data_IF_300391928200
#
_entry.id   IF_300391928200
#
_cell.length_a   1.000
_cell.length_b   1.000
_cell.length_c   1.000
_cell.angle_alpha   90.00
_cell.angle_beta   90.00
_cell.angle_gamma   90.00
#
_symmetry.space_group_name_H-M   'P 1'
#
loop_
_entity.id
_entity.type
_entity.pdbx_description
1 polymer ?
#
# COMPACT_ATOMS: atom_id res chain seq x y z
N UNK A 1 26.76 48.21 -5.45
CA UNK A 1 26.49 49.65 -5.07
C UNK A 1 25.75 49.51 -7.30
N UNK A 2 24.41 50.10 -6.79
CA UNK A 2 23.95 50.46 -8.34
C UNK A 2 23.72 49.41 -9.31
N UNK A 3 22.53 49.06 -9.80
CA UNK A 3 21.12 50.08 -10.06
C UNK A 3 21.64 49.60 -11.60
N UNK A 4 19.99 48.83 -11.88
CA UNK A 4 19.10 49.50 -12.99
C UNK A 4 19.58 49.96 -14.52
N UNK A 5 18.65 49.76 -15.89
CA UNK A 5 16.87 49.70 -15.95
C UNK A 5 17.16 49.65 -17.39
N UNK A 6 16.16 49.00 -18.08
CA UNK A 6 15.06 49.19 -18.16
C UNK A 6 14.92 49.84 -20.23
N UNK A 7 13.83 49.57 -20.68
CA UNK A 7 13.13 50.44 -21.94
C UNK A 7 13.84 49.97 -23.10
N UNK A 8 12.56 49.91 -24.01
CA UNK A 8 11.03 49.67 -24.76
C UNK A 8 11.37 51.04 -25.14
N UNK A 9 10.92 51.30 -27.20
CA UNK A 9 10.43 51.80 -28.14
C UNK A 9 10.43 51.46 -29.44
N UNK A 10 9.51 50.95 -30.15
CA UNK A 10 8.46 51.29 -30.53
C UNK A 10 8.52 52.06 -32.30
N UNK A 11 7.70 51.26 -32.94
CA UNK A 11 7.02 52.09 -34.26
C UNK A 11 7.85 52.59 -35.40
N UNK A 12 7.91 51.85 -36.76
CA UNK A 12 7.19 52.71 -37.64
C UNK A 12 6.97 52.24 -38.85
N UNK A 13 5.25 52.10 -39.44
CA UNK A 13 4.81 51.94 -40.61
C UNK A 13 5.03 51.44 -42.45
N UNK A 14 4.64 50.80 -42.76
CA UNK A 14 4.50 50.93 -44.19
C UNK A 14 3.11 50.27 -44.23
N UNK A 15 2.55 51.33 -45.84
CA UNK A 15 0.81 51.12 -46.14
C UNK A 15 0.58 50.60 -47.60
N UNK A 16 -0.35 49.87 -47.78
CA UNK A 16 -0.96 50.10 -49.37
C UNK A 16 -1.94 48.73 -49.34
N UNK A 17 -2.87 48.63 -50.29
CA UNK A 17 -4.08 49.05 -50.46
C UNK A 17 -5.37 48.58 -50.77
N UNK A 18 -6.34 49.39 -50.72
CA UNK A 18 -7.30 49.04 -51.22
C UNK A 18 -8.18 48.55 -51.81
N UNK A 19 -9.45 47.89 -51.31
CA UNK A 19 -10.62 47.20 -52.45
C UNK A 19 -12.01 47.43 -51.51
N UNK A 20 -13.21 47.98 -51.68
CA UNK A 20 -14.12 47.44 -51.03
C UNK A 20 -15.54 46.47 -51.46
N UNK A 21 -15.91 45.90 -50.74
CA UNK A 21 -17.58 45.29 -51.32
C UNK A 21 -18.19 45.74 -49.95
N UNK A 22 -19.97 45.60 -50.69
CA UNK A 22 -20.98 46.37 -49.90
C UNK A 22 -21.61 45.18 -48.79
N UNK A 23 -22.25 45.64 -47.50
CA UNK A 23 -22.35 44.69 -46.44
C UNK A 23 -23.98 44.09 -46.76
N UNK A 24 -23.57 42.65 -45.97
CA UNK A 24 -25.06 42.33 -46.45
C UNK A 24 -25.89 42.49 -45.06
N UNK A 25 -26.98 42.57 -45.17
CA UNK A 25 -28.27 42.53 -43.94
C UNK A 25 -28.58 41.63 -42.85
N UNK A 26 -28.30 42.06 -42.02
CA UNK A 26 -28.92 41.20 -40.99
C UNK A 26 -30.12 40.96 -40.61
N UNK A 27 -30.67 39.35 -40.40
CA UNK A 27 -31.62 38.67 -40.18
C UNK A 27 -31.71 38.18 -38.94
N UNK A 28 -32.23 37.94 -37.67
CA UNK A 28 -31.74 37.50 -36.42
C UNK A 28 -32.47 35.72 -36.56
N UNK A 29 -32.08 34.89 -36.06
CA UNK A 29 -32.59 33.73 -36.18
C UNK A 29 -33.38 33.48 -34.40
N UNK A 30 -34.16 32.61 -34.49
CA UNK A 30 -34.97 32.50 -33.51
C UNK A 30 -34.04 31.20 -32.66
N UNK A 31 -33.86 31.85 -30.94
CA UNK A 31 -33.27 30.75 -30.17
C UNK A 31 -33.90 29.65 -29.84
N UNK A 32 -32.75 28.33 -30.14
CA UNK A 32 -33.57 27.34 -29.42
C UNK A 32 -33.47 27.05 -27.87
N UNK A 33 -34.51 26.44 -26.87
CA UNK A 33 -34.12 26.07 -25.92
C UNK A 33 -33.32 25.62 -25.28
N UNK A 34 -32.49 26.06 -24.01
CA UNK A 34 -31.68 25.26 -23.33
C UNK A 34 -31.58 23.75 -22.57
N UNK A 35 -31.41 22.89 -22.61
CA UNK A 35 -31.45 21.91 -21.66
C UNK A 35 -30.96 21.87 -20.64
N UNK A 36 -32.42 21.41 -19.43
CA UNK A 36 -32.12 21.89 -18.06
C UNK A 36 -31.55 20.55 -17.34
N UNK A 37 -30.28 20.98 -16.88
CA UNK A 37 -29.68 19.67 -16.05
C UNK A 37 -30.21 19.14 -15.29
N UNK A 38 -30.08 17.83 -15.69
CA UNK A 38 -31.26 16.86 -14.63
C UNK A 38 -30.05 17.04 -12.92
N UNK A 39 -30.52 17.70 -12.05
CA UNK A 39 -29.62 17.22 -10.70
C UNK A 39 -29.20 15.85 -10.74
N UNK A 40 -28.04 15.75 -10.24
CA UNK A 40 -27.80 14.31 -10.18
C UNK A 40 -27.95 13.48 -8.63
N UNK A 41 -28.86 12.69 -8.51
CA UNK A 41 -28.92 11.94 -6.87
C UNK A 41 -27.30 12.66 -5.91
N UNK A 42 -27.34 12.91 -4.99
CA UNK A 42 -26.34 13.02 -4.21
C UNK A 42 -25.98 11.40 -3.41
N UNK A 43 -24.60 11.48 -3.64
CA UNK A 43 -24.57 9.74 -3.17
C UNK A 43 -24.84 9.33 -1.98
N UNK A 44 -25.79 8.39 -1.89
CA UNK A 44 -26.39 7.28 -0.90
C UNK A 44 -25.15 7.25 -0.14
N UNK A 45 -25.05 7.61 1.47
CA UNK A 45 -24.46 7.32 2.54
C UNK A 45 -24.22 6.07 2.81
N UNK A 46 -22.49 5.62 2.64
CA UNK A 46 -22.79 4.00 3.15
C UNK A 46 -23.15 3.95 3.79
N UNK A 47 -24.05 2.43 4.14
CA UNK A 47 -24.36 1.78 5.11
C UNK A 47 -23.87 1.66 6.68
N UNK A 48 -22.58 1.66 6.53
CA UNK A 48 -21.47 1.62 8.09
C UNK A 48 -21.46 3.18 8.74
N UNK A 49 -21.98 3.95 7.66
CA UNK A 49 -22.01 5.57 8.43
C UNK A 49 -22.67 5.75 9.53
N UNK A 50 -23.56 5.00 9.71
CA UNK A 50 -24.73 5.35 10.48
C UNK A 50 -24.24 4.01 11.77
N UNK A 51 -23.63 3.47 11.69
CA UNK A 51 -22.57 2.78 13.05
C UNK A 51 -22.36 3.33 13.67
N UNK A 52 -22.73 3.03 15.08
CA UNK A 52 -22.12 3.74 16.17
C UNK A 52 -21.91 2.22 17.28
N UNK A 53 -20.74 2.61 18.16
CA UNK A 53 -20.60 1.74 19.02
C UNK A 53 -21.23 0.44 19.62
N UNK A 54 -22.48 0.60 19.71
CA UNK A 54 -23.61 0.29 20.76
C UNK A 54 -24.14 -0.84 19.45
N UNK A 55 -24.31 -0.72 18.38
CA UNK A 55 -24.32 -1.52 17.34
C UNK A 55 -23.18 -2.12 16.96
N UNK A 56 -22.26 -2.41 17.58
CA UNK A 56 -20.78 -3.18 17.21
C UNK A 56 -20.81 -4.33 17.84
N UNK A 57 -20.98 -6.11 17.20
CA UNK A 57 -20.64 -7.11 17.89
C UNK A 57 -19.48 -7.41 19.00
N UNK A 58 -19.74 -7.81 20.15
CA UNK A 58 -18.58 -8.08 21.32
C UNK A 58 -18.02 -9.06 21.12
N UNK A 59 -18.40 -10.20 20.64
CA UNK A 59 -17.86 -11.75 20.30
C UNK A 59 -16.90 -11.43 19.27
N UNK A 60 -15.92 -12.41 19.41
CA UNK A 60 -14.89 -13.04 18.49
C UNK A 60 -15.39 -13.67 17.46
N UNK A 61 -15.42 -13.11 15.88
CA UNK A 61 -15.84 -13.80 15.35
C UNK A 61 -14.45 -15.20 14.73
N UNK A 62 -14.86 -16.03 14.37
CA UNK A 62 -14.45 -17.48 13.51
C UNK A 62 -13.70 -17.18 12.19
N UNK A 63 -12.85 -18.01 11.82
CA UNK A 63 -12.35 -17.73 10.18
C UNK A 63 -13.66 -18.33 9.09
N UNK A 64 -14.81 -19.02 9.95
CA UNK A 64 -15.98 -19.69 9.23
C UNK A 64 -16.53 -18.67 8.82
N UNK A 65 -16.87 -17.63 9.54
CA UNK A 65 -17.63 -16.48 10.11
C UNK A 65 -17.69 -15.40 8.44
N UNK A 66 -16.32 -15.25 8.08
CA UNK A 66 -15.76 -14.30 7.36
C UNK A 66 -16.22 -14.91 5.45
N UNK A 67 -15.90 -16.01 5.73
CA UNK A 67 -16.40 -16.40 4.50
C UNK A 67 -17.66 -16.42 4.37
N UNK A 68 -18.66 -16.78 5.14
CA UNK A 68 -20.25 -16.37 5.08
C UNK A 68 -20.45 -15.13 5.49
N UNK A 69 -19.76 -13.71 5.27
CA UNK A 69 -20.15 -12.19 6.20
C UNK A 69 -21.13 -11.61 4.78
N UNK A 70 -22.50 -11.04 5.22
CA UNK A 70 -23.43 -10.57 4.73
C UNK A 70 -23.30 -9.45 4.12
N UNK A 71 -23.96 -8.85 3.49
CA UNK A 71 -23.43 -7.35 2.46
C UNK A 71 -23.54 -6.31 3.94
N UNK A 72 -24.37 -6.34 4.55
CA UNK A 72 -24.63 -5.17 5.75
C UNK A 72 -24.00 -6.12 7.23
N UNK A 73 -23.42 -6.58 7.29
CA UNK A 73 -22.98 -7.28 8.41
C UNK A 73 -21.70 -6.90 8.72
N UNK A 74 -21.18 -7.14 10.26
CA UNK A 74 -20.03 -6.24 11.29
C UNK A 74 -19.90 -7.68 11.85
N UNK A 75 -18.51 -8.23 11.47
CA UNK A 75 -17.69 -8.99 12.34
C UNK A 75 -16.41 -8.21 13.72
N UNK A 76 -16.37 -8.90 14.74
CA UNK A 76 -15.49 -8.27 15.37
C UNK A 76 -14.34 -9.14 15.13
N UNK A 77 -12.88 -8.97 14.96
CA UNK A 77 -11.93 -9.88 14.38
C UNK A 77 -10.77 -9.57 14.98
N UNK A 78 -10.73 -8.89 15.98
CA UNK A 78 -9.99 -8.48 16.93
C UNK A 78 -9.86 -7.31 18.52
N UNK A 79 -9.27 -7.64 18.72
CA UNK A 79 -9.45 -6.42 20.36
C UNK A 79 -7.56 -6.70 21.27
N UNK A 80 -7.53 -4.97 21.22
CA UNK A 80 -6.61 -5.29 22.41
C UNK A 80 -7.29 -4.27 23.53
N UNK A 81 -6.54 -3.63 24.64
CA UNK A 81 -7.30 -3.27 25.65
C UNK A 81 -7.77 -1.59 25.30
N UNK A 82 -7.39 -0.89 24.09
CA UNK A 82 -8.03 0.31 23.91
C UNK A 82 -8.32 0.51 22.53
N UNK A 83 -8.52 -0.54 21.61
CA UNK A 83 -8.59 -0.73 20.32
C UNK A 83 -9.33 -1.93 19.72
N UNK A 84 -10.68 -2.02 19.55
CA UNK A 84 -11.49 -3.23 18.18
C UNK A 84 -11.34 -2.93 16.55
N UNK A 85 -10.65 -4.16 16.17
CA UNK A 85 -11.10 -3.74 14.43
C UNK A 85 -12.10 -4.87 14.49
N UNK A 86 -12.62 -4.63 13.22
CA UNK A 86 -13.78 -4.95 12.58
C UNK A 86 -13.92 -5.48 11.36
N UNK A 87 -14.09 -6.47 10.83
CA UNK A 87 -14.40 -6.58 9.00
C UNK A 87 -15.68 -5.92 8.65
N UNK A 88 -15.81 -5.27 7.46
CA UNK A 88 -17.38 -4.87 6.91
C UNK A 88 -17.93 -5.79 6.03
N UNK A 89 -18.88 -5.98 5.68
CA UNK A 89 -19.99 -6.95 4.83
C UNK A 89 -19.43 -6.17 3.66
N UNK A 90 -19.90 -7.07 2.60
CA UNK A 90 -19.73 -6.78 0.90
C UNK A 90 -18.38 -6.06 0.07
N UNK A 91 -17.01 -6.30 0.78
CA UNK A 91 -16.31 -5.42 0.52
C UNK A 91 -15.86 -4.49 0.62
N UNK A 92 -16.26 -3.87 2.02
CA UNK A 92 -16.52 -1.92 2.28
C UNK A 92 -15.25 -2.54 3.17
N UNK A 93 -14.57 -3.12 3.54
CA UNK A 93 -13.18 -2.96 4.23
C UNK A 93 -13.24 -3.22 5.97
N UNK A 94 -12.49 -2.20 6.56
CA UNK A 94 -12.29 -2.72 8.25
C UNK A 94 -13.30 -1.18 8.95
N UNK A 95 -13.55 -1.39 10.17
CA UNK A 95 -13.42 -0.13 10.92
C UNK A 95 -12.66 -0.58 12.07
N UNK A 96 -12.33 0.51 12.80
CA UNK A 96 -11.80 0.60 14.17
C UNK A 96 -11.82 1.54 15.16
N UNK A 97 -12.68 0.89 16.39
CA UNK A 97 -12.97 1.61 17.53
C UNK A 97 -11.65 1.51 18.67
N UNK A 98 -11.44 3.09 19.12
CA UNK A 98 -10.72 3.55 19.91
C UNK A 98 -11.27 4.57 20.88
N UNK A 99 -11.84 4.21 22.36
CA UNK A 99 -11.96 5.46 22.95
C UNK A 99 -13.88 6.53 22.30
N UNK A 100 -14.55 5.32 21.81
CA UNK A 100 -15.90 5.52 21.10
C UNK A 100 -15.95 6.22 19.87
N UNK A 101 -14.91 6.16 19.18
CA UNK A 101 -14.74 7.10 17.98
C UNK A 101 -14.18 6.03 17.10
N UNK A 102 -15.09 5.62 15.85
CA UNK A 102 -15.01 4.79 14.50
C UNK A 102 -14.07 5.96 13.78
N UNK A 103 -13.08 4.64 12.67
CA UNK A 103 -12.73 4.79 11.80
C UNK A 103 -12.38 4.27 10.75
N UNK A 104 -12.73 4.45 9.44
CA UNK A 104 -13.09 3.29 8.12
C UNK A 104 -11.60 3.37 7.35
N UNK A 105 -11.08 2.03 6.53
CA UNK A 105 -10.32 2.08 5.77
C UNK A 105 -10.78 0.80 4.61
N UNK A 106 -10.76 1.07 3.35
CA UNK A 106 -11.14 0.21 2.62
C UNK A 106 -10.34 -1.18 2.35
N UNK A 107 -9.58 -1.70 2.97
CA UNK A 107 -8.87 -2.35 3.01
C UNK A 107 -9.07 -3.86 2.77
N UNK A 108 -8.47 -4.87 2.43
CA UNK A 108 -8.65 -6.18 2.55
C UNK A 108 -8.08 -6.95 4.04
N UNK A 109 -8.77 -8.06 4.32
CA UNK A 109 -8.79 -8.69 5.72
C UNK A 109 -7.70 -9.91 5.42
N UNK A 110 -8.15 -10.44 4.50
CA UNK A 110 -7.69 -11.91 4.03
C UNK A 110 -8.00 -12.60 2.87
N UNK A 111 -7.44 -13.64 2.16
CA UNK A 111 -7.33 -14.16 0.97
C UNK A 111 -8.84 -14.95 0.71
N UNK A 112 -9.61 -14.76 -0.35
CA UNK A 112 -11.24 -15.77 -0.18
C UNK A 112 -10.96 -16.91 0.11
N UNK A 113 -10.08 -17.64 -0.40
CA UNK A 113 -10.13 -18.87 -0.59
C UNK A 113 -8.98 -19.63 0.42
N UNK A 114 -8.68 -18.62 1.48
CA UNK A 114 -7.58 -18.99 2.58
C UNK A 114 -7.90 -17.82 3.84
N UNK A 115 -8.92 -18.09 4.70
CA UNK A 115 -9.58 -17.16 5.62
C UNK A 115 -8.53 -17.44 7.03
N UNK A 116 -8.47 -16.03 7.18
CA UNK A 116 -7.11 -16.01 8.69
C UNK A 116 -8.47 -14.83 9.26
N UNK A 117 -7.76 -15.32 10.47
CA UNK A 117 -8.56 -13.66 11.51
C UNK A 117 -6.95 -12.66 11.55
N UNK A 118 -6.95 -11.52 11.41
CA UNK A 118 -5.54 -10.98 11.70
C UNK A 118 -5.10 -10.99 12.96
N UNK A 119 -3.82 -10.76 13.14
CA UNK A 119 -3.17 -10.51 14.75
C UNK A 119 -2.95 -8.42 15.09
N UNK A 120 -3.09 -8.46 16.31
CA UNK A 120 -2.94 -7.58 16.72
C UNK A 120 -2.65 -7.22 17.81
N UNK A 121 -1.24 -5.98 17.57
CA UNK A 121 -0.25 -5.71 18.78
C UNK A 121 -0.31 -4.13 18.85
N UNK A 122 -0.38 -3.51 19.94
CA UNK A 122 -0.54 -2.36 20.09
C UNK A 122 1.43 -1.92 21.18
N UNK A 123 1.67 -0.97 20.43
CA UNK A 123 2.71 -0.46 20.88
C UNK A 123 3.45 1.02 20.79
N UNK A 124 4.12 1.80 20.77
CA UNK A 124 4.48 2.98 20.71
C UNK A 124 5.39 3.02 19.43
N UNK A 125 5.39 2.64 18.17
CA UNK A 125 6.34 2.46 17.29
C UNK A 125 6.59 3.59 16.70
N UNK A 126 6.22 4.72 16.86
CA UNK A 126 7.12 6.04 16.59
C UNK A 126 8.31 6.31 17.32
N UNK A 127 7.58 6.23 18.83
CA UNK A 127 8.53 6.54 20.04
C UNK A 127 7.68 8.31 20.57
N UNK A 128 6.21 8.48 19.95
CA UNK A 128 6.04 9.56 20.47
C UNK A 128 5.08 9.40 22.16
N UNK A 129 4.69 8.36 22.20
CA UNK A 129 4.54 8.14 23.79
C UNK A 129 3.10 7.79 23.69
N UNK A 130 2.27 7.82 21.90
CA UNK A 130 1.21 7.36 22.19
C UNK A 130 1.39 5.52 21.61
N UNK A 131 0.23 4.99 21.95
CA UNK A 131 0.09 3.34 21.32
C UNK A 131 -0.38 3.54 19.61
N UNK A 132 0.23 2.92 19.03
CA UNK A 132 -0.03 2.95 17.70
C UNK A 132 -0.23 1.40 17.52
N UNK A 133 -1.82 0.61 16.58
CA UNK A 133 -2.12 -0.54 16.57
C UNK A 133 -1.38 -1.20 15.64
N UNK A 134 -0.64 -1.99 15.27
CA UNK A 134 -0.02 -2.62 14.13
C UNK A 134 -0.92 -3.97 14.43
N UNK A 135 -1.57 -4.45 12.73
CA UNK A 135 -2.20 -5.54 12.37
C UNK A 135 -1.69 -6.16 11.22
N UNK A 136 -1.15 -7.30 11.57
CA UNK A 136 -0.78 -8.38 10.71
C UNK A 136 -1.98 -9.34 9.95
N UNK A 137 -2.12 -9.07 8.82
CA UNK A 137 -3.13 -9.65 7.78
C UNK A 137 -2.04 -10.46 6.81
N UNK A 138 -2.84 -11.80 6.52
CA UNK A 138 -2.72 -12.96 5.65
C UNK A 138 -3.16 -12.67 4.49
N UNK A 139 -2.69 -12.22 3.51
CA UNK A 139 -2.53 -11.80 1.79
C UNK A 139 -2.46 -12.80 0.90
N UNK A 140 -2.21 -13.85 1.09
CA UNK A 140 -1.67 -14.58 0.04
C UNK A 140 -1.56 -16.09 0.77
N UNK A 141 -1.96 -17.46 0.58
CA UNK A 141 -1.48 -18.84 1.14
C UNK A 141 -1.63 -19.50 0.05
N UNK A 142 -0.50 -19.20 -0.91
CA UNK A 142 -0.68 -20.24 -2.45
C UNK A 142 0.36 -21.06 -2.34
N UNK A 143 0.34 -22.41 -2.35
CA UNK A 143 1.08 -23.55 -2.90
C UNK A 143 2.62 -23.39 -1.72
N UNK A 144 3.40 -22.69 -2.33
CA UNK A 144 4.89 -22.43 -1.19
C UNK A 144 5.21 -20.96 -1.29
N UNK A 145 3.83 -20.03 -1.98
CA UNK A 145 3.54 -18.81 -0.86
C UNK A 145 3.05 -18.37 0.02
N UNK A 146 3.71 -17.33 0.99
CA UNK A 146 3.07 -16.75 2.21
C UNK A 146 3.55 -15.65 1.99
N UNK A 147 2.56 -14.59 2.27
CA UNK A 147 2.36 -13.40 2.21
C UNK A 147 1.63 -12.73 3.38
N UNK A 148 2.36 -12.48 4.22
CA UNK A 148 1.16 -11.41 4.94
C UNK A 148 1.75 -9.84 4.46
N UNK A 149 1.09 -8.84 4.74
CA UNK A 149 0.98 -7.44 5.16
C UNK A 149 0.78 -6.65 6.80
N UNK A 150 1.47 -5.46 6.95
CA UNK A 150 1.24 -5.29 8.18
C UNK A 150 0.79 -3.87 8.02
N UNK A 151 -0.48 -3.26 8.73
CA UNK A 151 -0.88 -2.30 8.55
C UNK A 151 -0.67 -1.76 10.17
N UNK A 152 0.07 -0.47 10.29
CA UNK A 152 0.25 0.35 11.03
C UNK A 152 -0.85 1.77 11.32
N UNK A 153 -1.59 1.31 12.46
CA UNK A 153 -2.53 2.52 12.38
C UNK A 153 -2.38 3.48 13.49
N UNK A 154 -2.20 4.82 13.20
CA UNK A 154 -2.33 5.77 13.98
C UNK A 154 -3.39 6.79 14.55
N UNK A 155 -3.36 7.01 15.19
CA UNK A 155 -4.92 8.05 16.32
C UNK A 155 -4.01 9.13 16.24
N UNK A 156 -4.13 10.40 15.94
CA UNK A 156 -4.07 11.47 16.00
C UNK A 156 -5.23 12.22 17.10
N UNK A 157 -5.79 13.44 17.33
CA UNK A 157 -6.44 13.78 18.43
C UNK A 157 -7.62 14.05 17.40
N UNK A 158 -7.92 13.82 16.40
CA UNK A 158 -8.85 13.33 15.32
C UNK A 158 -9.48 12.73 14.76
N UNK A 159 -8.03 11.79 13.99
CA UNK A 159 -8.29 11.01 13.00
C UNK A 159 -7.29 10.45 13.25
N UNK A 160 -7.33 8.93 12.84
CA UNK A 160 -6.67 7.81 12.43
C UNK A 160 -6.44 7.75 11.54
N UNK A 161 -4.96 7.66 11.11
CA UNK A 161 -4.37 7.06 9.64
C UNK A 161 -3.48 5.53 9.53
N UNK A 162 -3.90 5.15 8.59
CA UNK A 162 -3.13 3.73 7.99
C UNK A 162 -1.85 4.39 7.11
N UNK A 163 -0.75 3.09 7.94
CA UNK A 163 0.55 3.09 6.68
C UNK A 163 0.41 1.54 6.41
N UNK A 164 -0.02 0.97 5.07
CA UNK A 164 0.27 -0.10 4.60
C UNK A 164 1.99 -0.10 4.43
N UNK A 165 2.47 -0.94 5.13
CA UNK A 165 3.55 -1.99 5.34
C UNK A 165 3.53 -3.32 4.52
N UNK A 166 3.16 -3.31 3.33
CA UNK A 166 2.96 -4.41 2.21
C UNK A 166 4.05 -4.94 2.46
N UNK A 167 3.97 -6.15 1.57
CA UNK A 167 5.09 -7.11 0.99
C UNK A 167 5.75 -5.98 -0.09
N UNK A 168 4.92 -6.01 -1.18
CA UNK A 168 5.48 -5.21 -2.22
C UNK A 168 6.38 -4.02 -2.17
N UNK A 169 5.70 -2.92 -1.00
CA UNK A 169 6.46 -1.78 -0.53
C UNK A 169 7.93 -1.98 0.33
N UNK A 170 7.65 -3.05 1.01
CA UNK A 170 9.25 -4.16 1.88
C UNK A 170 10.25 -4.32 0.59
N UNK A 171 9.53 -5.58 -0.66
CA UNK A 171 10.17 -5.45 -1.55
C UNK A 171 11.35 -4.24 -2.36
N UNK A 172 10.26 -3.33 -2.57
CA UNK A 172 10.92 -2.23 -3.63
C UNK A 172 12.57 -2.10 -3.10
N UNK A 173 12.00 -1.53 -1.48
CA UNK A 173 12.75 -1.09 -0.37
C UNK A 173 14.00 -1.80 -0.23
N UNK A 174 13.72 -2.74 -0.30
CA UNK A 174 15.11 -3.92 0.23
C UNK A 174 15.78 -4.10 -1.50
N UNK A 175 14.86 -3.98 -2.25
CA UNK A 175 16.04 -4.60 -4.16
C UNK A 175 16.82 -3.11 -4.34
N UNK A 176 16.31 -1.81 -3.53
CA UNK A 176 16.90 -1.01 -4.02
C UNK A 176 18.26 -0.36 -3.13
N UNK A 177 18.28 -1.73 -1.89
CA UNK A 177 19.49 -1.99 -0.61
C UNK A 177 20.24 -2.77 -1.17
N UNK A 178 19.72 -3.88 -1.60
CA UNK A 178 20.87 -5.16 -1.83
C UNK A 178 21.30 -4.98 -2.82
N UNK A 179 22.56 -5.75 -3.18
CA UNK A 179 23.35 -5.80 -4.55
C UNK A 179 22.99 -7.24 -5.12
N UNK A 180 22.12 -7.67 -6.15
CA UNK A 180 22.83 -8.81 -7.05
C UNK A 180 23.05 -9.33 -8.24
N UNK A 181 23.94 -9.96 -8.10
CA UNK A 181 25.56 -9.94 -9.12
C UNK A 181 25.45 -11.36 -9.43
N UNK A 182 25.46 -11.63 -11.21
CA UNK A 182 25.09 -13.13 -11.30
C UNK A 182 26.78 -12.95 -12.51
N UNK A 183 27.23 -13.97 -12.33
CA UNK A 183 28.22 -14.95 -12.95
C UNK A 183 27.90 -15.61 -14.03
N UNK A 184 27.99 -15.01 -15.12
CA UNK A 184 27.68 -15.96 -16.08
C UNK A 184 28.88 -17.36 -15.89
N UNK A 185 29.99 -17.01 -15.57
CA UNK A 185 31.20 -18.06 -16.09
C UNK A 185 31.03 -19.39 -14.75
N UNK A 186 30.38 -18.86 -13.70
CA UNK A 186 30.12 -19.99 -12.84
C UNK A 186 28.32 -20.56 -12.83
N UNK A 187 27.61 -19.25 -13.18
CA UNK A 187 26.66 -19.97 -13.21
C UNK A 187 25.75 -19.34 -11.64
N UNK A 188 26.48 -18.65 -11.02
CA UNK A 188 26.11 -18.08 -9.79
C UNK A 188 25.55 -17.08 -9.21
N UNK A 189 24.41 -16.25 -8.79
CA UNK A 189 23.63 -15.32 -8.44
C UNK A 189 23.87 -15.19 -7.03
N UNK A 190 24.68 -14.03 -6.62
CA UNK A 190 25.04 -13.97 -5.38
C UNK A 190 24.01 -12.30 -5.32
N UNK A 191 23.07 -12.44 -4.29
CA UNK A 191 22.44 -11.54 -3.21
C UNK A 191 23.26 -10.99 -2.18
N UNK A 192 23.62 -9.93 -2.10
CA UNK A 192 24.27 -9.49 -0.87
C UNK A 192 24.22 -8.06 -0.16
N UNK A 193 24.12 -7.52 0.97
CA UNK A 193 23.90 -6.76 1.96
C UNK A 193 24.88 -6.23 2.50
N UNK A 194 25.73 -5.90 3.15
CA UNK A 194 27.49 -4.78 4.04
C UNK A 194 28.01 -6.15 3.53
N UNK A 195 28.28 -6.93 5.22
CA UNK A 195 29.11 -8.40 4.94
C UNK A 195 28.21 -9.53 5.01
N UNK A 196 27.15 -9.29 4.76
CA UNK A 196 25.83 -10.88 4.86
C UNK A 196 25.84 -10.90 3.42
N UNK A 197 25.80 -12.08 2.82
CA UNK A 197 25.08 -12.80 1.27
C UNK A 197 24.50 -14.26 1.57
N UNK A 198 24.03 -14.28 0.27
CA UNK A 198 23.15 -15.77 -0.22
C UNK A 198 23.88 -16.01 -1.69
N UNK A 199 24.35 -17.77 -1.82
CA UNK A 199 24.67 -17.69 -3.35
C UNK A 199 23.97 -18.81 -3.70
N UNK A 200 23.09 -18.94 -4.67
CA UNK A 200 22.45 -19.81 -5.49
C UNK A 200 23.19 -19.81 -7.26
N UNK A 201 23.37 -21.45 -7.20
CA UNK A 201 24.04 -21.63 -8.46
C UNK A 201 22.98 -22.57 -9.08
N UNK A 202 22.70 -21.33 -10.84
CA UNK A 202 21.62 -21.88 -11.63
C UNK A 202 22.18 -23.68 -12.27
N UNK A 203 20.72 -24.36 -12.26
CA UNK A 203 21.38 -25.90 -13.13
C UNK A 203 21.60 -25.11 -14.38
N UNK A 204 22.16 -26.06 -15.35
CA UNK A 204 22.52 -25.65 -16.74
C UNK A 204 22.02 -25.48 -17.69
N UNK A 205 20.58 -25.99 -17.60
CA UNK A 205 19.51 -25.45 -18.60
C UNK A 205 19.25 -24.03 -18.24
N UNK A 206 19.75 -23.53 -16.75
CA UNK A 206 19.05 -21.86 -16.75
C UNK A 206 20.58 -20.98 -16.74
N UNK A 207 21.95 -21.04 -16.91
CA UNK A 207 22.87 -20.17 -17.24
C UNK A 207 23.09 -19.50 -17.77
N UNK A 208 22.68 -19.69 -19.21
CA UNK A 208 22.33 -18.75 -20.56
C UNK A 208 21.23 -17.60 -20.01
N UNK A 209 20.16 -18.24 -19.07
CA UNK A 209 18.96 -17.04 -19.22
C UNK A 209 18.29 -16.78 -17.47
N UNK A 210 19.04 -16.71 -16.43
CA UNK A 210 18.98 -17.33 -15.43
C UNK A 210 17.43 -16.33 -14.91
N UNK A 211 17.00 -15.58 -15.84
CA UNK A 211 15.68 -15.14 -15.49
C UNK A 211 15.92 -13.76 -14.35
N UNK A 212 14.50 -13.43 -14.13
CA UNK A 212 14.57 -12.25 -12.66
C UNK A 212 14.51 -13.31 -11.22
N UNK A 213 14.80 -12.63 -10.24
CA UNK A 213 14.77 -12.72 -8.69
C UNK A 213 13.59 -11.62 -8.27
N UNK A 214 12.92 -11.90 -7.10
CA UNK A 214 12.19 -11.59 -6.70
C UNK A 214 11.50 -11.68 -5.18
N UNK A 215 10.98 -10.88 -4.35
CA UNK A 215 10.62 -11.49 -3.23
C UNK A 215 9.06 -11.43 -2.94
N UNK A 216 9.43 -13.08 -3.15
CA UNK A 216 7.96 -13.61 -3.22
C UNK A 216 6.85 -14.03 -2.00
N UNK A 217 7.32 -14.05 -1.05
CA UNK A 217 6.99 -13.78 0.43
C UNK A 217 7.22 -13.23 1.53
N UNK A 218 6.83 -12.57 2.37
CA UNK A 218 6.96 -11.70 3.51
C UNK A 218 6.35 -12.46 4.64
N UNK A 219 6.98 -12.39 5.99
CA UNK A 219 6.37 -12.45 6.98
C UNK A 219 6.86 -11.27 7.82
N UNK A 220 6.36 -11.28 8.88
CA UNK A 220 6.83 -10.27 9.85
C UNK A 220 6.71 -10.76 11.41
N UNK A 221 7.38 -10.35 12.22
CA UNK A 221 7.64 -11.07 13.52
C UNK A 221 7.58 -10.03 14.54
N UNK A 222 7.06 -9.68 15.20
CA UNK A 222 7.29 -8.45 16.10
C UNK A 222 7.59 -9.08 17.64
N UNK A 223 8.82 -8.23 18.02
CA UNK A 223 9.25 -8.95 19.19
C UNK A 223 10.20 -7.17 20.23
N UNK A 224 9.40 -7.01 20.92
CA UNK A 224 9.36 -5.92 22.20
C UNK A 224 9.12 -4.50 21.56
N UNK A 225 8.35 -4.16 20.61
CA UNK A 225 7.73 -3.07 19.86
C UNK A 225 8.14 -3.08 18.48
N UNK A 226 9.41 -4.08 18.38
CA UNK A 226 9.89 -3.94 17.35
C UNK A 226 9.60 -4.93 16.05
N UNK A 227 9.10 -4.40 14.89
CA UNK A 227 8.76 -5.44 13.63
C UNK A 227 10.09 -5.59 12.64
N UNK A 228 10.00 -7.22 12.76
CA UNK A 228 11.52 -7.43 11.57
C UNK A 228 10.42 -8.51 10.45
N UNK A 229 10.87 -7.52 9.19
CA UNK A 229 10.29 -7.95 7.73
C UNK A 229 10.81 -9.52 7.29
N UNK A 230 10.68 -10.26 6.86
CA UNK A 230 11.23 -11.33 6.49
C UNK A 230 10.91 -11.59 5.10
N UNK A 231 11.82 -11.51 4.05
CA UNK A 231 11.52 -11.14 2.72
C UNK A 231 11.79 -12.64 1.76
N UNK A 232 11.41 -13.74 1.32
CA UNK A 232 11.65 -14.91 0.51
C UNK A 232 12.00 -14.23 -0.88
N UNK A 233 14.08 -14.51 -1.13
CA UNK A 233 13.88 -14.60 -2.21
C UNK A 233 14.25 -15.71 -3.06
N UNK A 234 13.69 -15.26 -4.49
CA UNK A 234 12.95 -16.89 -5.27
C UNK A 234 13.51 -16.01 -6.55
N UNK A 235 14.42 -17.68 -7.46
CA UNK A 235 14.80 -17.30 -8.76
C UNK A 235 13.82 -17.73 -9.03
N UNK A 236 12.93 -16.64 -10.06
CA UNK A 236 11.93 -16.93 -10.94
C UNK A 236 12.31 -18.11 -12.02
N UNK A 237 13.33 -18.68 -12.83
CA UNK A 237 13.56 -19.04 -13.91
C UNK A 237 13.28 -20.89 -13.49
N UNK A 238 13.43 -21.02 -12.44
CA UNK A 238 13.42 -21.96 -11.54
C UNK A 238 13.07 -22.69 -10.63
N UNK A 239 11.78 -21.45 -9.92
CA UNK A 239 11.43 -21.20 -8.78
C UNK A 239 12.01 -21.87 -7.41
N UNK A 240 12.85 -21.63 -7.53
CA UNK A 240 14.06 -21.98 -6.20
C UNK A 240 13.52 -20.75 -5.07
N UNK A 241 13.38 -21.12 -4.41
CA UNK A 241 13.89 -19.74 -2.66
C UNK A 241 15.74 -20.31 -2.35
N UNK A 242 16.10 -19.40 -2.09
CA UNK A 242 17.56 -19.27 -1.90
C UNK A 242 18.32 -18.23 -0.93
N UNK A 243 17.63 -17.37 -0.03
CA UNK A 243 17.41 -16.22 0.63
C UNK A 243 16.58 -15.88 1.18
N UNK A 244 16.83 -15.41 2.77
CA UNK A 244 15.87 -14.34 2.77
C UNK A 244 16.97 -12.65 3.34
N UNK A 245 15.86 -12.19 2.74
CA UNK A 245 16.29 -10.78 3.00
C UNK A 245 15.45 -9.96 4.25
N UNK A 246 16.20 -10.34 5.75
CA UNK A 246 15.51 -9.54 6.58
C UNK A 246 15.90 -8.10 7.04
N UNK A 247 15.03 -7.24 7.65
CA UNK A 247 15.31 -5.99 8.12
C UNK A 247 14.18 -5.22 8.87
N UNK A 248 14.47 -4.57 10.15
CA UNK A 248 13.68 -4.13 10.77
C UNK A 248 12.97 -2.60 10.41
N UNK A 249 11.77 -2.59 10.72
CA UNK A 249 10.91 -1.76 10.28
C UNK A 249 11.21 -0.55 11.39
N UNK A 250 11.52 0.54 10.61
CA UNK A 250 11.44 1.83 11.78
C UNK A 250 9.81 2.97 11.16
N UNK A 251 9.11 3.12 11.87
CA UNK A 251 8.62 3.78 11.56
C UNK A 251 8.22 5.23 12.25
N UNK A 252 8.00 6.12 11.28
CA UNK A 252 8.41 7.76 12.05
C UNK A 252 7.14 8.47 12.19
N UNK A 253 6.10 8.04 12.12
CA UNK A 253 4.63 8.32 12.35
C UNK A 253 4.13 8.80 11.23
N UNK A 254 4.59 9.30 9.80
CA UNK A 254 4.14 9.03 8.30
C UNK A 254 4.45 7.83 7.42
N UNK A 255 5.69 7.47 7.36
CA UNK A 255 6.29 6.10 6.18
C UNK A 255 6.97 5.12 7.42
N UNK A 256 7.95 4.47 6.36
CA UNK A 256 8.49 3.29 7.52
C UNK A 256 9.79 2.95 6.37
N UNK A 257 11.22 3.07 7.21
CA UNK A 257 12.53 2.50 6.61
C UNK A 257 12.63 1.25 6.95
N UNK A 258 13.14 0.47 6.07
CA UNK A 258 13.76 -0.63 6.69
C UNK A 258 15.36 -0.48 7.18
N UNK A 259 15.66 -1.11 8.05
CA UNK A 259 16.96 -0.74 9.28
C UNK A 259 17.72 -2.03 9.06
N UNK A 260 18.95 -2.33 9.95
CA UNK A 260 19.48 -3.12 10.01
C UNK A 260 19.30 -4.49 9.25
N UNK A 261 19.48 -4.41 7.77
CA UNK A 261 19.07 -5.17 6.75
C UNK A 261 20.57 -6.39 6.41
N UNK A 262 20.01 -7.16 6.33
CA UNK A 262 20.51 -8.81 6.00
C UNK A 262 19.94 -9.79 5.43
N UNK A 263 21.03 -10.09 4.64
CA UNK A 263 20.79 -11.19 3.53
C UNK A 263 21.27 -12.44 4.24
N UNK A 264 20.17 -13.58 4.31
CA UNK A 264 20.33 -14.98 4.89
C UNK A 264 20.32 -15.98 4.04
N UNK A 265 21.22 -17.02 3.90
CA UNK A 265 20.87 -18.03 3.11
C UNK A 265 19.83 -18.66 3.40
N UNK A 266 18.76 -19.24 2.50
CA UNK A 266 17.97 -20.77 3.27
C UNK A 266 18.63 -21.39 3.34
N UNK A 267 18.33 -22.37 3.85
CA UNK A 267 19.18 -24.04 3.54
C UNK A 267 18.22 -24.60 2.54
N UNK A 268 18.56 -24.20 1.39
CA UNK A 268 17.67 -25.23 0.52
C UNK A 268 18.51 -27.00 0.94
N UNK A 269 17.47 -27.68 1.27
CA UNK A 269 17.82 -29.01 1.17
C UNK A 269 16.93 -29.64 -0.24
#
# INVERSE_FOLDING_TARGET
MKKCAWLLTALFLLAGCTREEPAPIWTPSPASPTPSAAVSPEPESAWWESLTEEDLPTGLASPDQLGALGEEEVLLLGRTAVTSLYVLGGDSGILLLRNGRLSHFGQQVSPKDSLSLPELYQWDYDGDGLDELAVRYLMEAEGDQIVYDLHIYDWSDETCTDLPVTRDACADRALAAVTSDYDPGSGTLTLSYGDTSAVYRFPEQYRQSPGRMSFATSFFREQNGVFTVILGARAESTGAWFANVLADIEYDGADFTLRNLRVEPTTVV
#
